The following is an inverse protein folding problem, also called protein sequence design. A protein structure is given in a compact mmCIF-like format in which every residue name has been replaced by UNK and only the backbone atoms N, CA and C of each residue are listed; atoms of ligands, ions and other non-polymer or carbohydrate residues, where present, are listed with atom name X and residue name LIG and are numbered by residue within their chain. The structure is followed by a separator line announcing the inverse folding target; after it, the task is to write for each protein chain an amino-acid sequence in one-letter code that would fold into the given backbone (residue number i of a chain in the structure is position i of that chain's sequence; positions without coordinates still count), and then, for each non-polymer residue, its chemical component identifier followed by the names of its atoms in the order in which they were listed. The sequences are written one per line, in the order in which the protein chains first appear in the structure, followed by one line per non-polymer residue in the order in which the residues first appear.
data_IF_441749089446
#
_entry.id   IF_441749089446
#
_cell.length_a   1.000
_cell.length_b   1.000
_cell.length_c   1.000
_cell.angle_alpha   90.00
_cell.angle_beta   90.00
_cell.angle_gamma   90.00
#
_symmetry.space_group_name_H-M   'P 1'
#
loop_
_entity.id
_entity.type
_entity.pdbx_description
1 polymer ?
#
# COMPACT_ATOMS: atom_id res chain seq x y z
N UNK A 1 -8.61 0.07 5.09
CA UNK A 1 -7.10 0.11 5.18
C UNK A 1 -6.38 -0.71 6.11
N UNK A 2 -5.14 -1.13 5.95
CA UNK A 2 -4.53 -2.17 7.03
C UNK A 2 -3.00 -1.53 7.34
N UNK A 3 -2.77 -2.11 8.44
CA UNK A 3 -1.31 -1.46 9.03
C UNK A 3 -0.38 -2.66 8.92
N UNK A 4 1.10 -2.45 8.31
CA UNK A 4 2.08 -3.17 8.52
C UNK A 4 3.36 -2.60 9.06
N UNK A 5 3.99 -3.56 9.91
CA UNK A 5 5.19 -3.36 10.01
C UNK A 5 6.00 -4.00 10.93
N UNK A 6 7.47 -3.82 11.31
CA UNK A 6 7.95 -5.08 12.45
C UNK A 6 9.10 -3.95 13.07
N UNK A 7 9.36 -4.50 14.29
CA UNK A 7 10.76 -3.80 15.06
C UNK A 7 11.83 -2.98 14.44
N UNK A 8 11.96 -2.12 13.93
CA UNK A 8 13.40 -1.43 13.04
C UNK A 8 12.59 -1.33 11.66
N UNK A 9 11.18 -1.96 11.25
CA UNK A 9 11.03 -1.88 9.35
C UNK A 9 9.66 -1.15 9.42
N UNK A 10 9.50 0.18 8.79
CA UNK A 10 8.47 0.50 8.39
C UNK A 10 8.72 1.55 6.93
N UNK A 11 7.73 1.84 6.26
CA UNK A 11 8.39 2.66 5.34
C UNK A 11 8.51 4.28 6.11
N UNK A 12 9.63 5.46 5.42
CA UNK A 12 9.34 6.50 5.68
C UNK A 12 9.41 8.00 5.09
N UNK A 13 9.37 8.91 5.07
CA UNK A 13 9.21 9.98 4.60
C UNK A 13 9.68 10.54 3.30
N UNK A 14 8.97 10.09 2.07
CA UNK A 14 9.07 9.89 0.68
C UNK A 14 8.45 8.89 0.33
N UNK A 15 7.48 7.87 0.99
CA UNK A 15 7.57 6.36 0.50
C UNK A 15 6.02 6.79 0.28
N UNK A 16 5.10 7.78 0.69
CA UNK A 16 3.73 8.19 0.22
C UNK A 16 3.34 7.81 -0.95
N UNK A 17 2.03 6.97 -0.94
CA UNK A 17 1.84 6.76 -3.05
C UNK A 17 2.66 5.40 -3.38
N UNK A 18 3.60 4.73 -2.53
CA UNK A 18 4.53 3.34 -2.91
C UNK A 18 3.86 2.04 -2.58
N UNK A 19 3.65 1.40 -3.52
CA UNK A 19 2.88 0.16 -3.58
C UNK A 19 3.77 -0.64 -2.26
N UNK A 20 2.51 -1.31 -1.50
CA UNK A 20 2.80 -2.83 -1.04
C UNK A 20 2.25 -3.80 -1.94
N UNK A 21 2.93 -4.51 -2.15
CA UNK A 21 2.86 -5.78 -2.94
C UNK A 21 3.03 -7.36 -2.21
N UNK A 22 2.19 -8.03 -2.53
CA UNK A 22 2.21 -9.52 -1.67
C UNK A 22 2.76 -10.30 -2.98
N UNK A 23 3.74 -11.31 -2.93
CA UNK A 23 4.26 -12.67 -3.57
C UNK A 23 3.88 -13.67 -4.10
N UNK A 24 2.75 -13.97 -4.49
CA UNK A 24 1.98 -15.34 -4.88
C UNK A 24 2.48 -15.76 -5.96
N UNK A 25 2.14 -17.44 -6.10
CA UNK A 25 2.76 -18.43 -6.96
C UNK A 25 3.83 -17.46 -8.55
N UNK A 26 4.88 -16.62 -8.04
CA UNK A 26 5.61 -16.24 -9.09
C UNK A 26 5.22 -14.60 -8.89
N UNK A 27 3.91 -14.00 -8.79
CA UNK A 27 3.54 -12.68 -9.28
C UNK A 27 3.75 -11.97 -8.24
N UNK A 28 3.69 -10.46 -8.56
CA UNK A 28 3.73 -9.66 -7.41
C UNK A 28 2.34 -8.73 -7.59
N UNK A 29 1.51 -8.81 -6.69
CA UNK A 29 0.10 -8.45 -6.57
C UNK A 29 0.18 -7.43 -5.58
N UNK A 30 -0.32 -6.30 -6.13
CA UNK A 30 -0.84 -4.98 -5.24
C UNK A 30 -1.69 -5.29 -4.83
N UNK A 31 -1.03 -4.96 -3.16
CA UNK A 31 -2.22 -5.11 -1.94
C UNK A 31 -2.52 -3.66 -1.11
N UNK A 32 -1.85 -3.19 -1.50
CA UNK A 32 -1.60 -1.61 -0.70
C UNK A 32 -1.17 -0.50 -1.15
N UNK A 33 -1.28 0.59 -0.86
CA UNK A 33 -0.50 1.78 -1.17
C UNK A 33 -0.48 2.79 -0.14
N UNK A 34 0.73 2.97 0.51
CA UNK A 34 1.50 3.73 1.27
C UNK A 34 0.90 5.21 1.65
N UNK A 35 0.31 5.24 2.65
CA UNK A 35 -0.59 6.38 2.92
C UNK A 35 -0.07 6.96 3.88
N UNK A 36 0.07 6.69 5.62
CA UNK A 36 0.57 7.53 6.68
C UNK A 36 1.52 6.24 7.76
N UNK A 37 1.65 7.07 8.36
CA UNK A 37 2.46 5.57 9.79
C UNK A 37 2.92 6.86 10.70
N UNK A 38 3.59 6.33 11.65
CA UNK A 38 4.22 6.72 12.84
C UNK A 38 6.09 6.96 12.03
N UNK A 39 6.76 8.10 12.87
CA UNK A 39 8.30 8.08 12.34
C UNK A 39 9.17 7.04 12.14
N UNK A 40 9.54 6.22 10.90
CA UNK A 40 10.54 5.44 10.55
C UNK A 40 10.98 5.21 11.82
N UNK A 41 11.99 6.02 12.66
CA UNK A 41 12.83 6.01 13.91
C UNK A 41 12.34 5.36 15.16
N UNK A 42 11.26 5.26 14.94
CA UNK A 42 10.30 4.76 16.98
C UNK A 42 10.22 3.52 16.49
N UNK A 43 10.79 2.86 17.79
CA UNK A 43 10.22 1.60 17.77
C UNK A 43 9.33 1.33 18.50
N UNK A 44 7.72 0.61 18.49
CA UNK A 44 7.62 -0.24 17.18
C UNK A 44 6.84 1.48 16.39
N UNK A 45 7.21 0.70 14.59
CA UNK A 45 7.16 1.55 14.04
C UNK A 45 6.63 0.68 13.04
N UNK A 46 5.49 1.23 12.34
CA UNK A 46 4.10 1.18 11.21
C UNK A 46 3.95 1.86 10.36
N UNK A 47 3.57 1.20 9.17
CA UNK A 47 2.72 1.96 8.21
C UNK A 47 1.41 1.65 7.75
N UNK A 48 0.38 2.88 7.56
CA UNK A 48 -0.84 2.60 7.06
C UNK A 48 -1.09 2.47 5.70
N UNK A 49 -1.54 1.83 5.28
CA UNK A 49 -1.66 1.19 3.82
C UNK A 49 -3.31 1.23 3.40
N UNK A 50 -3.52 2.26 2.33
CA UNK A 50 -5.17 1.98 1.53
C UNK A 50 -5.08 0.82 1.49
N UNK A 51 -6.28 -0.14 1.13
CA UNK A 51 -6.55 -1.35 0.50
C UNK A 51 -6.80 -1.55 -0.43
N UNK A 52 -5.53 -1.90 -1.43
CA UNK A 52 -6.42 -1.47 -2.80
C UNK A 52 -7.58 -2.59 -3.36
N UNK A 53 -7.30 -3.78 -2.59
CA UNK A 53 -8.79 -5.09 -3.18
C UNK A 53 -10.52 -3.98 -2.63
N UNK A 54 -10.03 -3.45 -1.31
CA UNK A 54 -11.50 -2.15 -1.74
C UNK A 54 -12.15 -1.51 -2.39
N UNK A 55 -10.74 -0.91 -3.55
CA UNK A 55 -11.00 0.00 -4.49
C UNK A 55 -11.15 -0.71 -6.02
N UNK A 56 -11.15 -1.71 -6.62
CA UNK A 56 -10.99 -2.41 -7.57
C UNK A 56 -12.35 -2.01 -8.03
N UNK A 57 -13.71 -1.98 -8.23
CA UNK A 57 -14.71 -1.22 -8.85
C UNK A 57 -14.26 -0.36 -9.50
N UNK A 58 -14.21 0.93 -8.20
CA UNK A 58 -13.86 2.11 -8.91
C UNK A 58 -12.52 1.92 -9.89
N UNK A 59 -11.23 1.35 -9.61
CA UNK A 59 -10.25 1.15 -10.52
C UNK A 59 -10.69 0.53 -12.02
N UNK A 60 -11.58 -0.28 -11.83
CA UNK A 60 -11.76 -0.87 -13.07
C UNK A 60 -12.82 -0.17 -14.08
N UNK A 61 -13.63 0.88 -13.37
CA UNK A 61 -14.95 1.78 -13.80
C UNK A 61 -13.85 3.29 -14.45
N UNK A 62 -12.72 3.55 -13.71
CA UNK A 62 -12.35 4.35 -14.03
C UNK A 62 -10.84 4.22 -15.67
N UNK A 63 -10.37 3.11 -15.22
CA UNK A 63 -9.83 2.64 -16.57
C UNK A 63 -10.46 2.48 -17.54
N UNK A 64 -11.86 1.36 -17.76
CA UNK A 64 -12.95 2.00 -18.61
C UNK A 64 -13.32 3.10 -19.65
N UNK A 65 -13.14 4.27 -18.28
CA UNK A 65 -13.12 5.44 -19.34
C UNK A 65 -12.36 6.04 -19.95
N UNK A 66 -11.11 6.23 -19.30
CA UNK A 66 -9.88 6.43 -20.28
C UNK A 66 -9.38 5.19 -21.42
N UNK A 67 -10.51 4.13 -22.11
CA UNK A 67 -10.19 3.94 -23.14
C UNK A 67 -10.96 4.23 -24.29
N UNK A 68 -12.03 4.64 -23.58
CA UNK A 68 -12.94 5.27 -24.79
C UNK A 68 -12.72 6.88 -25.30
#
# INVERSE_FOLDING_TARGET
MFCAGSPGKSTCNGDSGGPAVQKESGSSILVGVVSFGVNCTVIPAYTVFIRVPAYTVWIQENIAKLQS
#
